data_IF_018707676283
#
_entry.id   IF_018707676283
#
_cell.length_a   1.000
_cell.length_b   1.000
_cell.length_c   1.000
_cell.angle_alpha   90.00
_cell.angle_beta   90.00
_cell.angle_gamma   90.00
#
_symmetry.space_group_name_H-M   'P 1'
#
loop_
_entity.id
_entity.type
_entity.pdbx_description
1 polymer ?
#
# COMPACT_ATOMS: atom_id res chain seq x y z
N UNK A 1 -39.36 -38.77 -13.45
CA UNK A 1 -39.59 -38.28 -12.29
C UNK A 1 -38.04 -38.55 -11.04
N UNK A 2 -37.13 -37.87 -11.14
CA UNK A 2 -36.30 -37.98 -10.21
C UNK A 2 -35.80 -36.52 -9.62
N UNK A 3 -35.75 -35.87 -8.84
CA UNK A 3 -35.35 -35.10 -8.33
C UNK A 3 -33.80 -34.88 -7.38
N UNK A 4 -32.59 -34.42 -8.22
CA UNK A 4 -31.56 -33.95 -6.90
C UNK A 4 -31.16 -32.80 -7.49
N UNK A 5 -30.37 -32.02 -6.74
CA UNK A 5 -29.96 -32.70 -5.20
C UNK A 5 -28.31 -31.68 -5.38
N UNK A 6 -28.54 -30.48 -4.61
CA UNK A 6 -27.46 -29.67 -4.22
C UNK A 6 -26.40 -29.26 -5.25
N UNK A 7 -25.90 -28.62 -5.70
CA UNK A 7 -24.24 -27.94 -5.99
C UNK A 7 -24.99 -26.61 -6.09
N UNK A 8 -24.58 -26.02 -4.77
CA UNK A 8 -24.37 -24.41 -3.92
C UNK A 8 -22.79 -24.30 -4.80
N UNK A 9 -23.03 -24.61 -5.67
CA UNK A 9 -20.94 -23.87 -6.52
C UNK A 9 -20.72 -22.90 -5.76
N UNK A 10 -20.11 -22.70 -4.39
CA UNK A 10 -19.33 -20.91 -4.17
C UNK A 10 -18.90 -20.45 -5.33
N UNK A 11 -19.54 -20.03 -6.29
CA UNK A 11 -19.05 -18.80 -7.08
C UNK A 11 -18.43 -17.63 -6.21
N UNK A 12 -17.32 -18.08 -6.62
CA UNK A 12 -16.29 -16.85 -5.92
C UNK A 12 -16.86 -15.46 -6.52
N UNK A 13 -17.88 -14.64 -5.88
CA UNK A 13 -17.87 -13.27 -6.29
C UNK A 13 -16.56 -12.64 -7.03
N UNK A 14 -16.32 -12.47 -7.83
CA UNK A 14 -15.83 -11.53 -8.17
C UNK A 14 -16.42 -10.31 -8.96
N UNK A 15 -17.09 -9.16 -8.05
CA UNK A 15 -17.98 -8.35 -9.11
C UNK A 15 -17.15 -7.18 -9.40
N UNK A 16 -17.04 -6.87 -10.76
CA UNK A 16 -16.29 -5.95 -10.93
C UNK A 16 -17.12 -4.58 -10.49
N UNK A 17 -16.49 -2.98 -10.93
CA UNK A 17 -16.65 -1.83 -10.00
C UNK A 17 -18.18 -1.34 -11.14
N UNK A 18 -17.82 -1.98 -12.37
CA UNK A 18 -18.83 -2.10 -13.91
C UNK A 18 -20.53 -2.93 -13.27
N UNK A 19 -20.79 -3.84 -12.34
CA UNK A 19 -22.01 -4.64 -12.19
C UNK A 19 -22.66 -3.86 -10.81
N UNK A 20 -22.60 -2.46 -10.89
CA UNK A 20 -23.38 -1.66 -9.54
C UNK A 20 -24.53 -1.82 -9.67
N UNK A 21 -25.24 -1.88 -11.36
CA UNK A 21 -26.60 -2.33 -11.89
C UNK A 21 -27.56 -3.11 -11.27
N UNK A 22 -26.35 -3.96 -10.46
CA UNK A 22 -27.23 -5.32 -10.17
C UNK A 22 -27.13 -5.27 -8.66
N UNK A 23 -26.20 -4.61 -8.16
CA UNK A 23 -26.44 -3.98 -6.01
C UNK A 23 -27.52 -3.97 -6.11
N UNK A 24 -27.93 -5.25 -4.72
CA UNK A 24 -29.14 -5.05 -4.16
C UNK A 24 -29.24 -3.58 -3.74
N UNK A 25 -30.22 -2.97 -3.83
CA UNK A 25 -30.85 -1.37 -3.19
C UNK A 25 -31.23 -1.48 -1.66
N UNK A 26 -30.51 -2.18 -1.28
CA UNK A 26 -30.69 -2.42 0.68
C UNK A 26 -29.84 -1.81 1.17
N UNK A 27 -30.35 -1.15 2.13
CA UNK A 27 -29.63 -0.06 2.19
C UNK A 27 -29.06 -0.47 3.66
N UNK A 28 -27.75 -0.82 3.63
CA UNK A 28 -26.79 -1.94 4.82
C UNK A 28 -27.19 -0.34 5.55
N UNK A 29 -27.85 -0.42 7.11
CA UNK A 29 -28.00 -0.30 7.89
C UNK A 29 -26.18 0.34 8.30
N UNK A 30 -26.11 1.90 8.71
CA UNK A 30 -24.45 2.36 9.43
C UNK A 30 -24.09 1.17 10.20
N UNK A 31 -22.59 1.02 10.32
CA UNK A 31 -22.09 0.18 11.38
C UNK A 31 -22.20 0.90 13.12
N UNK A 32 -23.14 0.50 13.58
CA UNK A 32 -22.97 1.14 14.78
C UNK A 32 -22.46 0.43 16.44
N UNK A 33 -22.13 1.63 16.92
CA UNK A 33 -22.12 0.93 18.83
C UNK A 33 -19.76 0.83 19.02
N UNK A 34 -19.55 1.73 17.61
CA UNK A 34 -18.28 1.98 17.26
C UNK A 34 -18.38 3.50 18.16
N UNK A 35 -18.79 4.13 17.93
CA UNK A 35 -18.73 5.54 18.63
C UNK A 35 -18.39 5.91 19.85
N UNK A 36 -18.67 4.29 20.64
CA UNK A 36 -18.71 4.16 22.23
C UNK A 36 -17.53 3.13 22.16
N UNK A 37 -16.65 2.42 21.73
CA UNK A 37 -15.80 2.16 21.90
C UNK A 37 -14.49 3.05 22.06
N UNK A 38 -13.48 2.47 23.23
CA UNK A 38 -12.75 3.69 23.50
C UNK A 38 -11.48 3.72 22.36
N UNK A 39 -10.54 4.23 22.42
CA UNK A 39 -9.97 4.88 21.37
C UNK A 39 -8.74 3.79 21.87
N UNK A 40 -8.37 2.90 20.96
CA UNK A 40 -7.04 2.01 21.19
C UNK A 40 -5.85 2.46 20.61
N UNK A 41 -4.81 2.04 20.65
CA UNK A 41 -3.60 2.33 19.81
C UNK A 41 -3.71 0.85 18.75
N UNK A 42 -3.35 1.15 17.85
CA UNK A 42 -3.39 0.34 16.43
C UNK A 42 -2.66 -1.51 16.85
N UNK A 43 -1.55 -1.40 17.76
CA UNK A 43 -1.00 -2.96 18.11
C UNK A 43 -2.39 -3.37 19.25
N UNK A 44 -3.04 -3.05 19.92
CA UNK A 44 -4.02 -3.13 20.73
C UNK A 44 -5.59 -3.30 19.84
N UNK A 45 -5.63 -2.72 18.88
CA UNK A 45 -6.77 -3.23 18.02
C UNK A 45 -6.82 -4.22 17.47
N UNK A 46 -5.79 -5.04 16.77
CA UNK A 46 -5.22 -6.11 16.02
C UNK A 46 -5.19 -7.30 16.98
N UNK A 47 -5.08 -7.04 18.16
CA UNK A 47 -5.33 -8.33 19.23
C UNK A 47 -6.13 -9.72 18.84
N UNK A 48 -7.31 -9.22 18.56
CA UNK A 48 -8.47 -9.93 18.73
C UNK A 48 -8.11 -10.62 16.72
N UNK A 49 -7.77 -10.07 16.19
CA UNK A 49 -7.10 -10.78 14.87
C UNK A 49 -5.82 -11.52 14.61
N UNK A 50 -5.36 -11.48 15.35
CA UNK A 50 -3.88 -12.65 15.69
C UNK A 50 -4.37 -13.74 15.38
N UNK A 51 -5.66 -14.54 16.08
CA UNK A 51 -5.65 -15.78 15.67
C UNK A 51 -6.06 -16.39 14.12
N UNK A 52 -6.47 -15.30 13.34
CA UNK A 52 -7.54 -15.57 12.00
C UNK A 52 -6.22 -14.73 11.09
N UNK A 53 -5.37 -14.01 11.00
CA UNK A 53 -4.16 -13.28 10.49
C UNK A 53 -3.38 -13.35 11.56
N UNK A 54 -2.28 -14.19 11.84
CA UNK A 54 -0.96 -13.91 12.67
C UNK A 54 -0.17 -12.87 12.07
N UNK A 55 -0.11 -12.84 11.01
CA UNK A 55 1.41 -11.34 10.75
C UNK A 55 0.50 -9.90 11.14
N UNK A 56 -0.84 -10.20 11.50
CA UNK A 56 -1.23 -8.75 11.83
C UNK A 56 -0.56 -7.91 12.61
N UNK A 57 0.24 -9.02 13.69
CA UNK A 57 0.93 -7.59 15.06
C UNK A 57 2.11 -7.23 14.57
N UNK A 58 2.96 -7.94 13.87
CA UNK A 58 3.64 -7.05 13.15
C UNK A 58 3.68 -5.99 12.06
N UNK A 59 2.56 -6.34 11.32
CA UNK A 59 2.14 -5.48 10.65
C UNK A 59 1.74 -3.65 11.24
N UNK A 60 1.05 -4.47 12.34
CA UNK A 60 0.69 -2.79 13.10
C UNK A 60 1.75 -2.37 13.84
N UNK A 61 2.69 -2.80 13.74
CA UNK A 61 4.12 -2.44 14.86
C UNK A 61 5.10 -1.84 14.30
N UNK A 62 5.00 -2.75 12.90
CA UNK A 62 5.81 -1.94 11.45
C UNK A 62 4.94 -0.58 11.47
N UNK A 63 3.85 -0.24 11.11
CA UNK A 63 3.28 0.77 10.96
C UNK A 63 3.13 2.07 11.86
N UNK A 64 3.70 1.99 13.29
CA UNK A 64 4.13 2.54 14.45
C UNK A 64 5.54 3.50 14.07
N UNK A 65 6.76 2.43 13.37
CA UNK A 65 8.03 3.12 13.46
C UNK A 65 8.41 3.74 12.37
N UNK A 66 9.08 4.76 12.78
CA UNK A 66 10.04 5.62 11.63
C UNK A 66 11.32 4.81 12.14
N UNK A 67 11.82 3.95 11.44
CA UNK A 67 13.17 3.64 11.75
C UNK A 67 14.54 2.98 10.90
N UNK A 68 15.29 3.27 10.82
CA UNK A 68 16.14 1.98 9.70
C UNK A 68 16.16 0.60 10.33
N UNK A 69 15.80 -0.24 11.44
CA UNK A 69 15.16 -1.33 11.81
C UNK A 69 13.95 -1.99 11.01
N UNK A 70 13.49 -0.81 10.62
CA UNK A 70 12.30 -1.38 9.50
C UNK A 70 12.59 -1.86 8.23
N UNK A 71 13.91 -2.24 7.70
CA UNK A 71 14.53 -2.68 6.68
C UNK A 71 14.45 -4.25 7.25
N UNK A 72 15.28 -4.51 8.40
CA UNK A 72 15.47 -5.48 8.60
C UNK A 72 14.31 -6.47 8.82
N UNK A 73 13.02 -5.71 8.77
CA UNK A 73 11.76 -6.58 8.79
C UNK A 73 11.24 -7.02 7.42
N UNK A 74 11.15 -8.54 7.60
CA UNK A 74 10.99 -9.55 6.16
C UNK A 74 9.53 -9.24 5.79
N UNK A 75 8.92 -7.92 5.81
CA UNK A 75 7.68 -7.14 5.21
C UNK A 75 8.54 -6.17 4.13
N UNK A 76 9.82 -5.84 4.35
CA UNK A 76 9.92 -4.81 3.65
C UNK A 76 11.04 -5.17 2.94
N UNK A 77 12.64 -5.04 3.40
CA UNK A 77 14.03 -5.98 2.67
C UNK A 77 14.07 -7.08 3.35
N UNK A 78 13.47 -7.19 4.64
CA UNK A 78 13.99 -8.55 5.47
C UNK A 78 15.49 -8.71 5.49
N UNK A 79 16.17 -9.93 6.23
CA UNK A 79 17.56 -10.05 6.24
C UNK A 79 17.97 -11.20 5.49
N UNK A 80 16.97 -12.01 4.68
CA UNK A 80 17.13 -13.01 4.41
C UNK A 80 16.82 -13.51 2.80
N UNK A 81 17.70 -13.62 2.12
CA UNK A 81 17.33 -14.20 0.41
C UNK A 81 17.84 -13.02 -0.73
N UNK A 82 17.57 -13.25 -1.50
CA UNK A 82 18.35 -12.14 -2.86
C UNK A 82 17.55 -11.04 -2.77
N UNK A 83 17.56 -10.04 -2.75
CA UNK A 83 17.31 -8.67 -1.91
C UNK A 83 17.51 -7.52 -2.99
N UNK A 84 16.91 -6.21 -3.39
CA UNK A 84 17.23 -5.45 -3.76
C UNK A 84 16.66 -4.12 -2.98
N UNK A 85 17.52 -3.14 -2.87
CA UNK A 85 17.48 -2.01 -2.41
C UNK A 85 17.62 -0.90 -3.61
N UNK A 86 16.82 0.19 -3.56
CA UNK A 86 16.72 1.23 -4.34
C UNK A 86 17.14 2.32 -3.46
N UNK A 87 17.83 3.82 -3.90
CA UNK A 87 18.19 4.56 -3.77
C UNK A 87 17.97 5.79 -4.68
N UNK A 88 17.21 6.82 -4.78
CA UNK A 88 16.76 7.46 -5.65
C UNK A 88 16.85 9.01 -5.29
N UNK A 89 17.45 9.33 -6.02
CA UNK A 89 17.66 10.97 -5.89
C UNK A 89 16.71 11.58 -7.18
N UNK A 90 15.77 11.84 -6.59
CA UNK A 90 13.98 12.52 -7.35
C UNK A 90 14.38 14.28 -7.53
N UNK A 91 13.90 14.52 -8.44
CA UNK A 91 13.65 15.94 -8.93
C UNK A 91 12.40 16.57 -8.66
N UNK A 92 11.14 15.63 -8.79
CA UNK A 92 10.20 16.06 -9.37
C UNK A 92 9.04 15.37 -7.93
N UNK A 93 9.44 14.45 -7.35
CA UNK A 93 8.72 13.49 -6.21
C UNK A 93 7.95 14.50 -5.44
N UNK A 94 6.61 14.32 -5.14
CA UNK A 94 5.54 14.94 -4.35
C UNK A 94 5.36 14.10 -2.84
N UNK A 95 5.78 15.15 -1.99
CA UNK A 95 6.01 14.78 -0.35
C UNK A 95 4.01 14.87 -0.74
N UNK A 96 3.42 13.81 0.05
CA UNK A 96 1.92 13.12 0.22
C UNK A 96 1.61 12.60 1.51
N UNK A 97 2.84 13.51 2.83
CA UNK A 97 2.44 12.99 4.19
C UNK A 97 1.49 13.81 5.01
N UNK A 98 0.93 14.45 4.74
CA UNK A 98 -0.56 15.08 4.65
C UNK A 98 -1.86 14.56 4.17
N UNK A 99 -1.39 13.83 2.74
CA UNK A 99 -2.27 12.92 2.27
C UNK A 99 -2.43 11.29 2.65
N UNK A 100 -1.07 11.06 3.36
CA UNK A 100 -1.00 9.63 3.82
C UNK A 100 -1.99 9.07 4.49
N UNK A 101 -2.55 8.06 4.73
CA UNK A 101 -3.32 7.46 5.76
C UNK A 101 -2.52 7.25 7.32
N UNK A 102 -0.68 7.19 6.63
CA UNK A 102 0.12 6.72 7.99
C UNK A 102 0.97 7.87 7.81
N UNK A 103 0.19 9.37 8.29
CA UNK A 103 0.71 10.89 8.85
C UNK A 103 2.68 10.38 9.29
N UNK A 104 2.74 9.29 10.01
CA UNK A 104 4.07 8.88 10.91
C UNK A 104 5.00 8.14 9.37
N UNK A 105 5.02 8.65 8.48
CA UNK A 105 5.41 7.65 6.83
C UNK A 105 6.12 9.23 6.68
N UNK A 106 7.84 8.71 5.66
CA UNK A 106 7.74 10.21 4.74
C UNK A 106 7.60 9.90 3.80
N UNK A 107 6.33 9.63 3.26
CA UNK A 107 5.79 9.04 2.39
C UNK A 107 6.16 10.20 1.10
N UNK A 108 6.39 10.04 -0.23
CA UNK A 108 6.87 10.68 -1.03
C UNK A 108 6.40 9.97 -2.62
N UNK A 109 5.18 10.45 -3.54
CA UNK A 109 4.94 9.90 -4.37
C UNK A 109 5.73 10.61 -5.97
N UNK A 110 5.89 9.59 -6.66
CA UNK A 110 6.53 9.37 -7.59
C UNK A 110 5.79 9.75 -8.94
N UNK A 111 6.11 10.63 -9.68
CA UNK A 111 5.01 10.94 -11.02
C UNK A 111 5.02 9.33 -12.15
N UNK A 112 3.79 9.01 -12.60
CA UNK A 112 3.90 7.52 -13.40
C UNK A 112 4.65 8.11 -14.50
N UNK A 113 5.97 7.65 -15.22
CA UNK A 113 6.65 7.31 -16.25
C UNK A 113 7.61 8.13 -15.92
N UNK A 114 8.14 8.50 -14.51
CA UNK A 114 9.32 9.27 -13.86
C UNK A 114 10.67 8.36 -14.92
N UNK A 115 11.45 8.86 -15.13
CA UNK A 115 12.86 8.24 -15.77
C UNK A 115 13.74 8.66 -15.09
N UNK A 116 14.51 7.26 -14.41
CA UNK A 116 16.16 7.46 -14.43
C UNK A 116 17.30 6.61 -14.66
N UNK A 117 18.17 7.43 -14.50
CA UNK A 117 19.53 6.59 -14.85
C UNK A 117 20.17 5.66 -13.57
N UNK A 118 20.71 4.45 -14.16
CA UNK A 118 21.63 4.20 -13.35
C UNK A 118 22.52 5.23 -12.80
N UNK A 119 22.91 5.17 -11.62
CA UNK A 119 24.16 5.64 -11.34
C UNK A 119 25.16 5.05 -10.68
N UNK A 120 24.72 3.93 -10.25
CA UNK A 120 25.47 3.00 -9.55
C UNK A 120 24.92 1.61 -8.84
N UNK A 121 25.28 0.10 -8.68
CA UNK A 121 24.91 -0.86 -8.50
C UNK A 121 26.31 -1.18 -7.34
N UNK A 122 25.96 -1.74 -5.97
CA UNK A 122 26.81 -2.40 -5.19
C UNK A 122 25.73 -3.58 -5.06
N UNK A 123 26.82 -4.64 -4.90
CA UNK A 123 26.67 -6.16 -4.66
C UNK A 123 27.05 -6.28 -3.24
N UNK A 124 25.96 -6.80 -2.44
CA UNK A 124 27.29 -6.96 -1.13
C UNK A 124 26.23 -8.93 -0.83
N UNK A 125 26.93 -9.63 -0.92
CA UNK A 125 26.27 -11.16 -1.20
C UNK A 125 24.80 -10.87 -1.61
N UNK A 126 24.16 -11.20 -0.67
CA UNK A 126 22.28 -11.51 -1.15
C UNK A 126 21.65 -10.39 -1.46
N UNK A 127 22.58 -8.87 -1.11
CA UNK A 127 21.72 -7.78 -1.05
C UNK A 127 22.61 -7.04 -2.37
N UNK A 128 21.65 -6.54 -3.29
CA UNK A 128 21.80 -5.28 -4.25
C UNK A 128 21.56 -3.86 -3.98
N UNK A 129 22.15 -2.95 -4.11
CA UNK A 129 21.85 -1.73 -3.62
C UNK A 129 21.99 -0.79 -5.26
N UNK A 130 20.89 -0.23 -5.78
CA UNK A 130 20.75 0.44 -7.37
C UNK A 130 20.55 1.86 -7.06
N UNK A 131 21.97 2.57 -7.29
CA UNK A 131 21.79 3.78 -6.89
C UNK A 131 20.87 4.34 -8.74
N UNK A 132 19.36 4.88 -7.94
CA UNK A 132 19.11 5.96 -9.66
C UNK A 132 18.99 7.53 -9.35
N UNK A 133 19.48 8.28 -10.33
CA UNK A 133 18.95 9.52 -9.93
C UNK A 133 17.84 10.15 -11.37
N UNK A 134 16.66 10.69 -10.98
CA UNK A 134 15.29 11.29 -12.32
C UNK A 134 15.78 12.04 -12.79
N UNK A 135 16.18 11.40 -13.75
CA UNK A 135 16.28 12.74 -15.88
C UNK A 135 15.29 13.26 -15.42
N UNK A 136 15.34 14.52 -16.29
CA UNK A 136 14.10 15.84 -16.54
C UNK A 136 13.76 14.99 -17.56
N UNK A 137 12.72 15.24 -17.15
CA UNK A 137 11.66 15.11 -18.43
C UNK A 137 11.70 16.17 -19.83
N UNK A 138 11.95 15.72 -21.28
CA UNK A 138 11.64 16.19 -22.09
C UNK A 138 10.66 17.18 -22.44
N UNK A 139 9.10 16.31 -21.89
CA UNK A 139 8.00 17.53 -21.91
C UNK A 139 7.66 17.55 -20.39
N UNK A 140 6.85 18.79 -20.13
CA UNK A 140 6.15 18.66 -18.54
C UNK A 140 5.40 17.91 -18.48
N UNK A 141 5.39 17.33 -17.22
CA UNK A 141 3.89 16.27 -16.75
C UNK A 141 2.80 17.30 -17.19
N UNK A 142 2.66 18.04 -17.01
CA UNK A 142 0.92 18.80 -16.81
C UNK A 142 1.20 20.38 -18.05
N UNK A 143 -0.18 19.71 -18.72
CA UNK A 143 0.04 21.11 -19.29
C UNK A 143 -0.33 22.26 -18.46
N UNK A 144 0.25 23.87 -18.48
CA UNK A 144 -0.50 24.60 -17.42
C UNK A 144 -1.94 24.91 -17.67
N UNK A 145 -2.83 24.81 -16.61
CA UNK A 145 -4.36 25.73 -16.95
C UNK A 145 -4.50 26.73 -17.19
N UNK A 146 -4.58 27.25 -18.41
CA UNK A 146 -5.02 28.59 -18.53
C UNK A 146 -6.12 29.25 -17.24
N UNK A 147 -5.23 30.29 -16.54
CA UNK A 147 -5.88 31.39 -16.02
C UNK A 147 -7.04 31.95 -17.25
N UNK A 148 -8.26 31.58 -17.19
CA UNK A 148 -9.44 32.68 -17.76
C UNK A 148 -9.58 33.62 -16.63
N UNK A 149 -8.81 35.03 -16.60
CA UNK A 149 -9.15 36.21 -15.90
C UNK A 149 -10.33 37.10 -16.78
#
# INVERSE_FOLDING_TARGET
>A
MATGGGQEATAQRFLRITDIDQEPLEFIAPIGGYEEMPLVSLEEAVKPLVPILPAVQSHASVAKRRSVSVLNSELFLGTTGDRTMFTLLCLSAKDIRKHSYYPAEDEVLLMTATQFKVMGCLNQESLRIVQLEETQSPFPFLQPVPIIV
#
